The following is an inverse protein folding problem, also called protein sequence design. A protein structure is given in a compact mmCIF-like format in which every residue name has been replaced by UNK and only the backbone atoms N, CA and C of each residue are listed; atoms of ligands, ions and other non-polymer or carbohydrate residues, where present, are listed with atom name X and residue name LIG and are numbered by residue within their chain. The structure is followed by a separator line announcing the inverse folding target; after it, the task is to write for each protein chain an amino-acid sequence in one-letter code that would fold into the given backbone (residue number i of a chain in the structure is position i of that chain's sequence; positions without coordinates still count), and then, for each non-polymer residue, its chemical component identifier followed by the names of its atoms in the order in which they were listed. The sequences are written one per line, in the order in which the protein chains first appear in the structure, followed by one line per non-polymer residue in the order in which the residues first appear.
data_IF_506209189964
#
_entry.id   IF_506209189964
#
_cell.length_a   1.000
_cell.length_b   1.000
_cell.length_c   1.000
_cell.angle_alpha   90.00
_cell.angle_beta   90.00
_cell.angle_gamma   90.00
#
_symmetry.space_group_name_H-M   'P 1'
#
loop_
_entity.id
_entity.type
_entity.pdbx_description
1 polymer ?
#
# COMPACT_ATOMS: atom_id res chain seq x y z
N UNK A 1 9.91 -23.98 10.97
CA UNK A 1 8.83 -23.95 10.65
C UNK A 1 7.83 -22.16 10.89
N UNK A 2 7.65 -21.98 9.49
CA UNK A 2 6.88 -20.52 9.52
C UNK A 2 5.13 -20.78 9.55
N UNK A 3 4.95 -20.37 11.25
CA UNK A 3 3.75 -20.41 11.72
C UNK A 3 2.76 -19.35 10.86
N UNK A 4 1.96 -20.09 10.31
CA UNK A 4 1.05 -19.51 9.34
C UNK A 4 0.38 -18.26 9.45
N UNK A 5 0.00 -17.99 11.00
CA UNK A 5 -0.36 -16.92 11.46
C UNK A 5 0.19 -15.70 11.06
N UNK A 6 1.64 -15.32 11.17
CA UNK A 6 2.46 -14.58 11.42
C UNK A 6 2.84 -13.49 10.13
N UNK A 7 2.52 -14.26 8.94
CA UNK A 7 2.23 -14.24 7.21
C UNK A 7 1.03 -13.12 7.44
N UNK A 8 0.01 -13.74 7.79
CA UNK A 8 -1.36 -12.78 8.17
C UNK A 8 -0.90 -11.66 8.58
N UNK A 9 -0.70 -11.79 10.28
CA UNK A 9 -0.50 -10.04 10.88
C UNK A 9 0.53 -9.64 9.96
N UNK A 10 2.01 -9.69 9.71
CA UNK A 10 2.66 -9.01 8.89
C UNK A 10 1.89 -8.35 7.63
N UNK A 11 0.87 -9.03 7.05
CA UNK A 11 0.49 -8.63 5.73
C UNK A 11 -0.68 -7.56 6.47
N UNK A 12 -1.76 -7.84 7.07
CA UNK A 12 -2.94 -6.98 7.86
C UNK A 12 -1.87 -5.47 8.62
N UNK A 13 -0.49 -5.80 9.34
CA UNK A 13 0.34 -4.29 9.39
C UNK A 13 0.41 -4.00 8.47
N UNK A 14 1.28 -4.41 7.33
CA UNK A 14 1.72 -3.85 6.01
C UNK A 14 0.62 -3.02 4.84
N UNK A 15 -0.73 -4.01 5.23
CA UNK A 15 -1.63 -3.28 4.88
C UNK A 15 -1.96 -1.44 5.22
N UNK A 16 -2.22 -1.76 6.91
CA UNK A 16 -2.36 -0.63 7.72
C UNK A 16 -1.65 0.79 7.51
N UNK A 17 -0.05 0.17 7.83
CA UNK A 17 0.77 1.09 7.52
C UNK A 17 1.05 1.94 6.05
N UNK A 18 0.57 0.71 5.21
CA UNK A 18 0.00 1.64 3.47
C UNK A 18 -0.74 2.77 3.64
N UNK A 19 -2.08 2.28 3.96
CA UNK A 19 -3.13 3.56 4.48
C UNK A 19 -2.62 4.43 5.26
N UNK A 20 -2.12 4.48 6.29
CA UNK A 20 -1.16 5.39 7.00
C UNK A 20 -0.42 6.40 6.25
N UNK A 21 0.44 6.01 5.66
CA UNK A 21 1.25 6.62 4.73
C UNK A 21 0.48 7.24 4.02
N UNK A 22 -0.64 6.66 3.41
CA UNK A 22 -1.66 7.67 2.62
C UNK A 22 -2.47 8.81 2.69
N UNK A 23 -2.47 8.75 4.34
CA UNK A 23 -3.74 9.69 5.32
C UNK A 23 -2.92 11.16 4.77
N UNK A 24 -1.62 11.07 5.48
CA UNK A 24 -0.88 12.18 5.35
C UNK A 24 -0.91 13.15 3.66
N UNK A 25 -0.85 12.58 2.35
CA UNK A 25 -0.85 12.69 1.23
C UNK A 25 -2.37 12.92 0.83
N UNK A 26 -3.57 13.20 1.59
CA UNK A 26 -4.93 13.37 1.66
C UNK A 26 -5.06 14.76 2.00
N UNK A 27 -4.13 14.91 2.72
CA UNK A 27 -4.78 16.49 3.80
C UNK A 27 -3.04 17.51 3.32
N UNK A 28 -2.17 16.71 3.36
CA UNK A 28 -0.75 17.71 3.20
C UNK A 28 0.11 17.71 1.65
N UNK A 29 -0.49 17.16 1.05
CA UNK A 29 -0.28 16.93 -0.36
C UNK A 29 0.67 18.67 -0.84
N UNK A 30 1.35 18.70 -1.49
CA UNK A 30 1.64 20.31 -2.01
C UNK A 30 2.73 20.09 -3.30
N UNK A 31 2.20 20.53 -4.52
CA UNK A 31 2.56 20.14 -5.95
C UNK A 31 4.27 20.38 -5.91
N UNK A 32 4.69 21.28 -5.61
CA UNK A 32 6.00 22.01 -4.83
C UNK A 32 7.05 21.49 -3.81
N UNK A 33 5.94 20.89 -2.75
CA UNK A 33 6.73 19.43 -1.86
C UNK A 33 6.13 18.92 -1.66
N UNK A 34 6.91 17.99 -2.89
CA UNK A 34 5.50 16.15 -2.75
C UNK A 34 6.22 15.49 -1.52
N UNK A 35 5.02 15.31 -0.68
CA UNK A 35 5.34 14.57 0.60
C UNK A 35 6.04 13.43 0.36
N UNK A 36 7.67 12.35 0.95
CA UNK A 36 7.95 11.47 0.15
C UNK A 36 7.65 10.36 0.58
N UNK A 37 6.83 10.14 1.77
CA UNK A 37 5.85 9.36 1.83
C UNK A 37 5.15 8.67 0.96
N UNK A 38 4.61 9.22 -0.47
CA UNK A 38 3.82 8.85 -1.36
C UNK A 38 5.06 7.42 -2.27
N UNK A 39 6.11 7.97 -2.09
CA UNK A 39 6.50 6.61 -2.63
C UNK A 39 6.90 5.56 -1.77
N UNK A 40 6.65 5.69 -0.43
CA UNK A 40 6.71 4.78 0.45
C UNK A 40 5.53 3.62 0.49
N UNK A 41 3.99 4.35 0.02
CA UNK A 41 2.75 3.36 -0.26
C UNK A 41 3.14 2.28 -1.05
N UNK A 42 3.84 2.19 -2.55
CA UNK A 42 3.70 1.22 -3.30
C UNK A 42 5.18 0.23 -3.00
N UNK A 43 5.99 0.91 -1.79
CA UNK A 43 6.86 -0.31 -1.61
C UNK A 43 6.11 -1.04 -0.50
N UNK A 44 5.45 -0.53 0.22
CA UNK A 44 4.65 -1.01 1.54
C UNK A 44 3.59 -1.90 1.42
N UNK A 45 3.04 -1.77 0.17
CA UNK A 45 2.20 -2.56 -0.75
C UNK A 45 2.35 -3.67 -1.29
N UNK A 46 3.59 -3.47 -2.37
CA UNK A 46 4.15 -4.65 -2.87
C UNK A 46 4.83 -5.23 -2.00
N UNK A 47 5.52 -5.30 -0.45
CA UNK A 47 6.12 -5.89 0.54
C UNK A 47 4.95 -6.76 1.27
N UNK A 48 3.48 -6.02 1.40
CA UNK A 48 2.78 -6.87 1.90
C UNK A 48 1.73 -7.89 1.27
N UNK A 49 2.16 -7.75 -0.46
CA UNK A 49 1.41 -8.53 -1.12
C UNK A 49 2.29 -9.83 -1.26
N UNK A 50 3.28 -9.63 -1.30
CA UNK A 50 4.64 -10.57 -1.26
C UNK A 50 4.66 -11.59 0.11
N UNK A 51 4.67 -11.13 1.13
CA UNK A 51 4.12 -11.63 2.33
C UNK A 51 2.76 -12.24 2.26
N UNK A 52 1.81 -12.05 2.11
CA UNK A 52 0.57 -12.54 1.70
C UNK A 52 0.40 -13.85 0.47
N UNK A 53 1.40 -14.09 -0.26
CA UNK A 53 1.59 -15.18 -0.78
C UNK A 53 2.33 -16.17 -0.36
N UNK A 54 3.14 -16.15 1.02
CA UNK A 54 3.18 -17.38 1.60
C UNK A 54 2.15 -17.91 2.72
N UNK A 55 0.58 -17.09 2.83
CA UNK A 55 -0.03 -17.14 3.59
C UNK A 55 -1.14 -18.74 2.83
N UNK A 56 -0.95 -19.88 3.90
CA UNK A 56 -1.83 -20.93 3.60
C UNK A 56 -3.21 -21.33 3.22
N UNK A 57 -4.09 -20.27 3.58
CA UNK A 57 -5.62 -20.06 3.28
C UNK A 57 -5.45 -19.62 1.53
N UNK A 58 -5.98 -19.98 0.94
CA UNK A 58 -6.11 -19.75 -0.16
C UNK A 58 -6.90 -18.68 -0.95
N UNK A 59 -7.85 -18.35 0.52
CA UNK A 59 -9.07 -17.23 0.36
C UNK A 59 -8.44 -16.10 0.95
N UNK A 60 -7.80 -16.18 1.91
CA UNK A 60 -7.47 -15.69 3.17
C UNK A 60 -6.07 -14.47 2.35
N UNK A 61 -5.48 -15.34 1.69
CA UNK A 61 -3.94 -14.90 1.36
C UNK A 61 -4.57 -14.00 -0.46
N UNK A 62 -5.81 -14.50 -0.72
CA UNK A 62 -5.81 -13.42 -2.25
C UNK A 62 -6.66 -12.43 -1.93
N UNK A 63 -7.06 -12.52 -1.13
CA UNK A 63 -7.69 -11.31 -0.41
C UNK A 63 -6.66 -10.05 0.39
N UNK A 64 -5.59 -10.67 0.91
CA UNK A 64 -4.50 -10.33 0.90
C UNK A 64 -3.64 -9.47 -0.16
N UNK A 65 -3.58 -10.55 -0.83
CA UNK A 65 -2.76 -10.12 -1.74
C UNK A 65 -3.47 -8.81 -2.34
N UNK A 66 -4.71 -8.42 -2.89
CA UNK A 66 -5.17 -7.90 -3.94
C UNK A 66 -5.86 -6.69 -2.78
N UNK A 67 -5.99 -6.65 -1.29
CA UNK A 67 -5.46 -5.47 -0.95
C UNK A 67 -4.46 -4.35 -0.84
N UNK A 68 -3.26 -5.41 -0.55
CA UNK A 68 -2.30 -4.69 -0.79
C UNK A 68 -1.96 -4.09 -1.72
N UNK A 69 -2.14 -4.97 -3.05
CA UNK A 69 -1.90 -4.22 -4.26
C UNK A 69 -2.57 -2.57 -4.61
N UNK A 70 -3.96 -3.33 -4.11
CA UNK A 70 -4.29 -1.59 -4.36
C UNK A 70 -4.17 -0.53 -3.46
N UNK A 71 -3.18 -0.75 -2.05
CA UNK A 71 -2.40 -0.04 -1.88
C UNK A 71 -1.80 0.51 -2.93
N UNK A 72 -0.94 0.01 -3.37
CA UNK A 72 0.48 -0.35 -3.95
C UNK A 72 0.11 0.97 -5.45
N UNK A 73 -1.08 0.30 -6.06
CA UNK A 73 -1.41 1.32 -7.03
C UNK A 73 -2.17 2.31 -6.58
N UNK A 74 -2.85 2.69 -5.47
CA UNK A 74 -3.63 4.03 -5.01
C UNK A 74 -2.52 5.09 -5.02
N UNK A 75 -0.82 4.75 -5.18
CA UNK A 75 0.20 6.09 -5.11
C UNK A 75 -0.17 6.20 -7.05
N UNK A 76 -0.54 5.31 -8.04
CA UNK A 76 -0.81 6.11 -8.99
C UNK A 76 -2.17 7.17 -9.32
N UNK A 77 -2.47 6.32 -8.76
CA UNK A 77 -4.11 7.43 -8.45
C UNK A 77 -3.41 9.38 -8.09
N UNK A 78 -2.71 9.18 -6.98
CA UNK A 78 -2.52 10.62 -6.37
C UNK A 78 -1.36 11.12 -7.61
N UNK A 79 -0.64 10.28 -8.31
CA UNK A 79 0.11 11.17 -9.08
C UNK A 79 -0.83 11.50 -10.40
N UNK A 80 -1.81 10.88 -10.96
CA UNK A 80 -2.73 11.02 -11.90
C UNK A 80 -3.62 12.12 -11.40
N UNK A 81 -3.89 12.62 -10.61
CA UNK A 81 -5.15 13.37 -10.16
C UNK A 81 -4.47 14.60 -9.77
N UNK A 82 -2.95 14.15 -9.33
CA UNK A 82 -1.82 15.38 -8.75
C UNK A 82 -1.49 16.40 -10.81
N UNK A 83 -0.99 15.21 -10.97
CA UNK A 83 -0.57 15.72 -12.74
C UNK A 83 -2.02 16.43 -13.46
N UNK A 84 -3.31 15.72 -13.65
CA UNK A 84 -4.13 16.30 -13.85
C UNK A 84 -5.00 17.84 -13.52
N UNK A 85 -4.90 18.07 -12.08
CA UNK A 85 -4.58 19.25 -11.34
C UNK A 85 -3.89 20.42 -11.46
N UNK A 86 -2.81 19.87 -11.14
CA UNK A 86 -1.62 20.67 -11.43
C UNK A 86 -0.78 20.98 -12.29
N UNK A 87 -1.29 20.45 -13.40
CA UNK A 87 -0.43 20.65 -15.02
C UNK A 87 0.88 20.73 -15.34
N UNK A 88 1.20 19.44 -14.82
CA UNK A 88 2.59 19.10 -14.83
C UNK A 88 2.67 18.42 -15.92
#
# INVERSE_FOLDING_TARGET
MKNPKHALIISIITFILGILCWIPNMFFYHPDNPPLFYLLTPLIGVFGAAVSATISNTFIRLMMIILNILIALSFAIIMFLGTLVFGV
#
